data_IF_448701546383
#
_entry.id   IF_448701546383
#
_cell.length_a   1.000
_cell.length_b   1.000
_cell.length_c   1.000
_cell.angle_alpha   90.00
_cell.angle_beta   90.00
_cell.angle_gamma   90.00
#
_symmetry.space_group_name_H-M   'P 1'
#
loop_
_entity.id
_entity.type
_entity.pdbx_description
1 polymer ?
#
# COMPACT_ATOMS: atom_id res chain seq x y z
N UNK A 1 42.49 -13.85 8.15
CA UNK A 1 42.06 -13.34 9.64
C UNK A 1 41.56 -11.79 9.58
N UNK A 2 40.15 -11.86 10.29
CA UNK A 2 39.45 -10.91 10.69
C UNK A 2 37.77 -11.06 11.10
N UNK A 3 38.43 -11.39 12.39
CA UNK A 3 37.71 -11.46 13.62
C UNK A 3 36.72 -10.52 13.93
N UNK A 4 35.27 -10.70 13.07
CA UNK A 4 33.40 -9.72 13.92
C UNK A 4 33.49 -9.86 15.08
N UNK A 5 33.99 -9.20 16.29
CA UNK A 5 34.04 -9.69 17.46
C UNK A 5 32.49 -9.32 17.71
N UNK A 6 31.68 -10.07 18.47
CA UNK A 6 30.21 -10.01 18.48
C UNK A 6 31.09 -9.23 20.38
N UNK A 7 30.16 -8.00 20.80
CA UNK A 7 29.82 -7.42 21.87
C UNK A 7 28.42 -7.04 22.18
N UNK A 8 27.75 -7.40 22.88
CA UNK A 8 26.57 -7.63 23.96
C UNK A 8 26.53 -6.77 25.29
N UNK A 9 26.02 -5.92 25.12
CA UNK A 9 25.41 -5.20 26.47
C UNK A 9 24.14 -4.26 26.42
N UNK A 10 22.68 -5.10 26.28
CA UNK A 10 21.76 -4.79 27.21
C UNK A 10 21.73 -3.13 27.70
N UNK A 11 20.67 -2.19 27.86
CA UNK A 11 19.64 -2.51 27.63
C UNK A 11 18.86 -1.75 26.65
N UNK A 12 17.81 -1.82 25.73
CA UNK A 12 16.52 -1.22 26.24
C UNK A 12 15.53 -2.14 25.56
N UNK A 13 14.78 -2.61 26.16
CA UNK A 13 13.44 -3.23 25.80
C UNK A 13 12.66 -2.99 24.40
N UNK A 14 14.14 -3.07 22.95
CA UNK A 14 13.23 -2.95 21.72
C UNK A 14 12.43 -4.57 21.28
N UNK A 15 11.58 -4.36 21.81
CA UNK A 15 10.27 -5.67 21.40
C UNK A 15 10.89 -5.44 19.65
N UNK A 16 11.66 -6.50 19.29
CA UNK A 16 11.58 -6.93 18.24
C UNK A 16 10.16 -7.03 17.64
N UNK A 17 9.17 -6.10 16.73
CA UNK A 17 8.04 -6.40 16.64
C UNK A 17 7.26 -7.92 15.66
N UNK A 18 7.11 -8.97 16.95
CA UNK A 18 6.71 -10.49 16.83
C UNK A 18 6.52 -9.79 15.03
N UNK A 19 7.28 -10.65 14.15
CA UNK A 19 6.69 -11.19 12.66
C UNK A 19 5.27 -10.92 12.34
N UNK A 20 4.68 -12.20 13.56
CA UNK A 20 3.25 -11.82 13.76
C UNK A 20 2.31 -10.56 13.89
N UNK A 21 3.11 -9.29 14.33
CA UNK A 21 2.14 -7.83 14.57
C UNK A 21 2.28 -7.18 13.07
N UNK A 22 3.45 -7.97 12.57
CA UNK A 22 3.59 -7.17 10.87
C UNK A 22 2.32 -7.71 10.22
N UNK A 23 2.23 -9.38 10.17
CA UNK A 23 1.17 -9.92 9.14
C UNK A 23 -0.11 -9.65 9.52
N UNK A 24 -0.47 -9.72 10.70
CA UNK A 24 -1.65 -8.48 11.42
C UNK A 24 -2.05 -7.75 10.50
N UNK A 25 -1.18 -6.57 10.65
CA UNK A 25 -1.26 -5.09 9.87
C UNK A 25 -1.28 -5.44 8.31
N UNK A 26 -0.83 -5.91 7.61
CA UNK A 26 -1.02 -6.44 6.43
C UNK A 26 -2.53 -7.62 6.08
N UNK A 27 -2.97 -7.92 6.73
CA UNK A 27 -4.18 -8.55 6.52
C UNK A 27 -5.08 -7.40 6.67
N UNK A 28 -5.06 -6.50 7.90
CA UNK A 28 -5.99 -5.26 8.24
C UNK A 28 -5.70 -4.46 6.69
N UNK A 29 -4.77 -4.04 6.29
CA UNK A 29 -4.54 -3.26 5.19
C UNK A 29 -5.27 -3.97 4.05
N UNK A 30 -4.69 -5.41 3.73
CA UNK A 30 -5.51 -6.14 2.22
C UNK A 30 -6.93 -5.79 2.38
N UNK A 31 -7.96 -6.24 4.04
CA UNK A 31 -8.99 -6.56 4.23
C UNK A 31 -9.34 -4.77 3.33
N UNK A 32 -8.64 -3.67 4.12
CA UNK A 32 -9.15 -2.52 3.66
C UNK A 32 -9.50 -1.95 2.59
N UNK A 33 -8.33 -2.71 1.74
CA UNK A 33 -7.89 -2.35 0.47
C UNK A 33 -9.48 -3.31 -0.52
N UNK A 34 -9.46 -4.23 -0.46
CA UNK A 34 -10.74 -4.77 -0.77
C UNK A 34 -12.08 -3.55 -0.52
N UNK A 35 -12.33 -3.40 0.48
CA UNK A 35 -13.62 -2.72 0.61
C UNK A 35 -13.03 -1.36 -0.15
N UNK A 36 -12.26 -0.62 -0.50
CA UNK A 36 -11.49 0.23 -1.30
C UNK A 36 -12.00 -0.16 -2.80
N UNK A 37 -11.67 -0.91 -3.19
CA UNK A 37 -11.72 -2.07 -4.74
C UNK A 37 -13.36 -1.92 -4.70
N UNK A 38 -13.91 -2.11 -3.61
CA UNK A 38 -15.57 -2.50 -3.98
C UNK A 38 -16.40 -1.29 -4.29
N UNK A 39 -15.81 -0.24 -3.91
CA UNK A 39 -16.30 1.22 -4.12
C UNK A 39 -15.59 2.00 -4.93
N UNK A 40 -14.73 1.65 -5.53
CA UNK A 40 -13.86 2.05 -6.88
C UNK A 40 -12.88 3.58 -6.16
N UNK A 41 -12.73 3.28 -4.72
CA UNK A 41 -12.04 4.33 -4.45
C UNK A 41 -10.35 4.38 -4.65
N UNK A 42 -9.69 5.30 -5.49
CA UNK A 42 -8.18 5.06 -5.56
C UNK A 42 -7.30 5.77 -4.47
N UNK A 43 -8.00 6.94 -4.35
CA UNK A 43 -7.44 7.81 -3.19
C UNK A 43 -7.71 7.60 -2.12
N UNK A 44 -7.55 6.96 -1.04
CA UNK A 44 -7.93 7.02 0.21
C UNK A 44 -7.92 8.24 1.45
N UNK A 45 -6.57 9.25 0.77
CA UNK A 45 -6.66 10.29 1.31
C UNK A 45 -7.19 11.45 0.32
N UNK A 46 -7.85 11.69 0.02
CA UNK A 46 -9.07 12.54 -0.73
C UNK A 46 -9.44 12.66 -0.17
N UNK A 47 -10.49 14.34 0.39
CA UNK A 47 -11.44 14.55 0.99
C UNK A 47 -12.61 13.76 0.42
N UNK A 48 -13.38 13.90 -0.98
CA UNK A 48 -14.63 13.22 -0.80
C UNK A 48 -14.32 11.46 -0.96
N UNK A 49 -13.15 11.02 -0.97
CA UNK A 49 -13.35 9.64 -0.62
C UNK A 49 -13.59 8.81 0.65
N UNK A 50 -12.88 10.03 1.83
CA UNK A 50 -12.95 9.95 3.46
C UNK A 50 -14.53 9.81 3.69
N UNK A 51 -15.53 10.25 3.11
CA UNK A 51 -16.34 10.47 3.10
C UNK A 51 -17.40 8.99 3.03
N UNK A 52 -17.35 8.81 1.89
CA UNK A 52 -17.64 7.07 1.15
C UNK A 52 -16.99 6.20 2.28
N UNK A 53 -15.36 6.47 2.35
CA UNK A 53 -14.86 5.09 3.28
C UNK A 53 -15.46 5.52 4.51
N UNK A 54 -15.53 6.26 5.69
CA UNK A 54 -16.28 6.27 6.48
C UNK A 54 -17.73 5.81 6.73
N UNK A 55 -18.52 5.85 5.45
CA UNK A 55 -20.18 5.21 5.38
C UNK A 55 -19.75 3.49 5.06
N UNK A 56 -18.61 3.44 4.15
CA UNK A 56 -19.14 2.08 4.02
C UNK A 56 -17.76 1.29 4.18
N UNK A 57 -16.79 1.66 4.79
CA UNK A 57 -15.50 1.05 4.98
C UNK A 57 -14.87 1.49 6.45
N UNK A 58 -15.48 1.61 7.67
CA UNK A 58 -15.15 2.46 8.48
C UNK A 58 -14.71 1.47 9.42
N UNK A 59 -15.25 -0.19 9.36
CA UNK A 59 -14.78 -1.03 9.91
C UNK A 59 -13.36 -1.86 9.91
N UNK A 60 -13.47 -1.57 8.83
CA UNK A 60 -11.84 -1.91 8.06
C UNK A 60 -10.74 -0.77 8.22
N UNK A 61 -11.15 0.35 8.16
CA UNK A 61 -10.36 1.99 8.68
C UNK A 61 -9.96 1.83 9.52
N UNK A 62 -10.88 1.39 11.01
CA UNK A 62 -10.39 1.51 11.96
C UNK A 62 -9.95 0.03 12.67
N UNK A 63 -9.87 -0.75 12.02
CA UNK A 63 -9.34 -2.09 11.96
C UNK A 63 -7.67 -1.91 11.89
N UNK A 64 -7.59 -1.55 10.48
CA UNK A 64 -6.19 -0.82 10.25
C UNK A 64 -5.56 -0.14 11.13
N UNK A 65 -6.22 1.18 11.50
CA UNK A 65 -5.45 2.15 12.22
C UNK A 65 -5.09 1.25 13.83
N UNK A 66 -5.63 0.10 14.27
CA UNK A 66 -5.91 -0.45 15.52
C UNK A 66 -4.38 -1.65 15.09
N UNK A 67 -4.66 -1.92 14.22
CA UNK A 67 -3.21 -3.33 13.97
C UNK A 67 -2.07 -2.98 13.39
N UNK A 68 -1.71 -1.32 12.53
CA UNK A 68 -0.63 -0.87 12.34
C UNK A 68 -0.54 0.44 13.07
N UNK A 69 0.63 0.83 13.23
CA UNK A 69 1.01 2.00 13.35
C UNK A 69 0.73 3.19 12.19
N UNK A 70 0.52 4.13 13.32
CA UNK A 70 -0.50 5.23 12.21
C UNK A 70 0.67 5.97 10.97
N UNK A 71 1.94 6.03 11.05
CA UNK A 71 2.74 6.21 9.66
C UNK A 71 2.36 5.02 8.91
N UNK A 72 2.48 3.85 9.21
CA UNK A 72 2.30 3.23 8.77
C UNK A 72 1.01 2.83 7.26
N UNK A 73 0.17 3.11 7.95
CA UNK A 73 -1.30 3.33 7.59
C UNK A 73 -1.04 4.56 6.64
N UNK A 74 -0.45 6.14 7.02
CA UNK A 74 -0.77 7.13 6.12
C UNK A 74 0.13 6.51 4.98
N UNK A 75 1.69 5.91 4.66
CA UNK A 75 2.34 5.71 3.38
C UNK A 75 1.29 4.55 2.75
N UNK A 76 0.67 3.58 3.56
CA UNK A 76 0.31 2.73 3.13
C UNK A 76 -0.85 2.95 1.68
N UNK A 77 -2.00 3.85 2.61
CA UNK A 77 -2.90 4.42 1.67
C UNK A 77 -2.26 5.60 0.40
N UNK A 78 -1.05 6.08 0.80
CA UNK A 78 -0.77 6.73 -0.12
C UNK A 78 0.07 5.81 -1.73
N UNK A 79 1.26 5.20 -1.17
CA UNK A 79 1.42 3.88 -1.65
C UNK A 79 0.66 3.25 -2.63
N UNK A 80 -0.25 3.05 -2.19
CA UNK A 80 -1.89 2.31 -3.05
C UNK A 80 -2.35 3.38 -4.48
N UNK A 81 -2.18 4.76 -3.70
CA UNK A 81 -2.96 5.60 -4.89
C UNK A 81 -1.65 5.52 -6.13
N UNK A 82 0.04 5.63 -5.59
CA UNK A 82 1.25 5.62 -6.61
C UNK A 82 0.91 4.53 -7.23
N UNK A 83 0.81 3.19 -6.55
CA UNK A 83 0.82 2.07 -7.66
C UNK A 83 -0.07 2.15 -8.70
N UNK A 84 -1.41 2.58 -8.45
CA UNK A 84 -2.87 2.01 -9.50
C UNK A 84 -2.30 3.55 -10.46
N UNK A 85 -1.54 4.44 -10.36
CA UNK A 85 -1.43 5.56 -11.17
C UNK A 85 -0.26 5.31 -12.31
N UNK A 86 0.68 4.26 -11.68
CA UNK A 86 2.01 3.53 -11.84
C UNK A 86 1.59 2.87 -13.45
N UNK A 87 0.39 1.62 -12.55
CA UNK A 87 -0.27 0.92 -13.59
C UNK A 87 -0.64 1.22 -15.04
N UNK A 88 -1.66 2.59 -14.68
CA UNK A 88 -2.46 2.89 -15.78
C UNK A 88 -1.66 4.21 -16.63
N UNK A 89 -0.56 4.21 -15.91
CA UNK A 89 0.60 5.26 -16.89
C UNK A 89 1.29 3.99 -18.08
N UNK A 90 1.58 2.76 -17.24
CA UNK A 90 2.67 1.84 -18.04
C UNK A 90 1.52 1.11 -19.53
N UNK A 91 0.38 0.95 -18.44
CA UNK A 91 -0.61 0.26 -19.60
C UNK A 91 -1.07 1.20 -20.90
N UNK A 92 -1.21 2.59 -20.86
CA UNK A 92 -0.88 3.95 -21.72
C UNK A 92 0.14 3.71 -22.77
N UNK A 93 1.41 3.34 -21.92
CA UNK A 93 2.52 3.66 -22.89
C UNK A 93 2.45 2.35 -23.72
N UNK A 94 2.04 0.96 -23.20
CA UNK A 94 1.88 0.06 -23.75
C UNK A 94 0.97 0.10 -25.41
N UNK A 95 -0.22 0.13 -25.02
CA UNK A 95 -1.73 1.10 -25.80
C UNK A 95 -0.64 1.59 -27.23
N UNK A 96 -0.13 3.07 -26.56
CA UNK A 96 0.85 3.62 -27.32
C UNK A 96 1.28 3.66 -28.32
N UNK A 97 2.48 2.68 -28.03
CA UNK A 97 3.73 1.93 -28.29
C UNK A 97 3.21 0.49 -29.40
N UNK A 98 1.75 -0.12 -29.03
CA UNK A 98 1.22 -1.13 -29.93
C UNK A 98 0.85 -0.11 -31.61
N UNK A 99 -0.24 1.19 -31.20
CA UNK A 99 -0.68 1.78 -31.70
C UNK A 99 0.30 2.79 -33.32
N UNK A 100 1.34 2.75 -32.60
CA UNK A 100 2.54 3.51 -33.22
C UNK A 100 2.97 2.44 -34.03
N UNK A 101 3.49 1.16 -33.93
CA UNK A 101 3.61 -0.34 -34.80
C UNK A 101 2.89 -0.49 -35.77
N UNK A 102 1.53 -0.34 -35.10
CA UNK A 102 0.71 -0.85 -36.44
C UNK A 102 0.46 0.39 -37.57
N UNK A 103 0.65 1.36 -37.22
CA UNK A 103 0.89 2.72 -38.12
C UNK A 103 1.77 2.57 -39.35
N UNK A 104 3.11 1.66 -38.62
CA UNK A 104 3.80 1.89 -39.43
C UNK A 104 4.05 0.32 -40.46
N UNK A 105 3.09 -0.28 -39.66
CA UNK A 105 2.83 -1.54 -40.72
C UNK A 105 2.18 -1.28 -42.08
N UNK A 106 1.30 -0.54 -41.64
CA UNK A 106 -0.19 0.33 -42.82
C UNK A 106 0.41 1.41 -43.70
N UNK A 107 1.51 1.74 -43.65
CA UNK A 107 2.48 2.15 -44.74
C UNK A 107 3.44 1.55 -45.54
#
# INVERSE_FOLDING_TARGET
MGFFGLSKSEDSSSQIPMRSKREKCWESRDLFNKCLDKYNIDNALDKNSIKIINQNCAEEDKQFNKDCAASWVEYFKGKRYVEIKKAKMLEQVEIDNAKLRNDNNEK
#
